data_IF_728829103832
#
_entry.id   IF_728829103832
#
_cell.length_a   1.000
_cell.length_b   1.000
_cell.length_c   1.000
_cell.angle_alpha   90.00
_cell.angle_beta   90.00
_cell.angle_gamma   90.00
#
_symmetry.space_group_name_H-M   'P 1'
#
loop_
_entity.id
_entity.type
_entity.pdbx_description
1 polymer ?
#
# COMPACT_ATOMS: atom_id res chain seq x y z
N UNK A 1 19.92 7.89 14.81
CA UNK A 1 19.60 8.66 13.22
C UNK A 1 18.77 9.13 13.23
N UNK A 2 18.13 11.02 12.97
CA UNK A 2 17.10 11.25 12.54
C UNK A 2 16.60 10.62 11.11
N UNK A 3 15.69 10.20 11.17
CA UNK A 3 15.14 9.60 9.41
C UNK A 3 14.71 10.91 9.20
N UNK A 4 15.25 10.39 7.55
CA UNK A 4 14.91 11.84 6.67
C UNK A 4 13.42 11.99 6.83
N UNK A 5 13.18 13.38 6.46
CA UNK A 5 11.56 13.76 6.54
C UNK A 5 11.03 12.94 5.35
N UNK A 6 11.64 13.03 4.19
CA UNK A 6 10.84 12.25 3.42
C UNK A 6 10.40 11.22 3.68
N UNK A 7 11.04 10.12 4.37
CA UNK A 7 10.80 8.72 4.73
C UNK A 7 9.49 8.62 5.39
N UNK A 8 9.31 9.57 6.16
CA UNK A 8 8.63 9.85 7.27
C UNK A 8 7.02 9.72 6.37
N UNK A 9 7.19 11.10 5.43
CA UNK A 9 5.80 11.30 4.84
C UNK A 9 5.52 10.17 4.09
N UNK A 10 6.24 9.44 3.16
CA UNK A 10 5.72 8.13 2.11
C UNK A 10 5.16 7.11 3.52
N UNK A 11 6.13 6.50 4.63
CA UNK A 11 5.43 5.73 5.34
C UNK A 11 3.83 6.44 5.64
N UNK A 12 3.94 7.75 6.03
CA UNK A 12 2.14 7.89 6.37
C UNK A 12 1.11 7.70 5.48
N UNK A 13 1.62 7.92 3.86
CA UNK A 13 0.95 7.94 2.61
C UNK A 13 0.53 6.59 2.42
N UNK A 14 1.47 5.56 2.99
CA UNK A 14 1.09 4.11 2.50
C UNK A 14 0.10 3.38 3.78
N UNK A 15 0.07 3.81 5.10
CA UNK A 15 -0.63 4.01 6.28
C UNK A 15 -1.84 4.35 5.75
N UNK A 16 -2.36 5.58 5.64
CA UNK A 16 -3.41 5.83 4.79
C UNK A 16 -4.24 4.94 3.50
N UNK A 17 -3.60 4.84 2.68
CA UNK A 17 -3.57 3.75 1.57
C UNK A 17 -4.34 2.10 2.18
N UNK A 18 -2.97 1.71 2.95
CA UNK A 18 -3.36 0.62 3.68
C UNK A 18 -5.27 0.68 5.00
N UNK A 19 -5.12 2.10 5.66
CA UNK A 19 -6.69 2.14 6.08
C UNK A 19 -7.50 2.61 5.13
N UNK A 20 -7.54 2.77 3.84
CA UNK A 20 -8.67 3.05 2.88
C UNK A 20 -9.07 1.67 2.41
N UNK A 21 -7.86 0.78 2.51
CA UNK A 21 -7.79 -0.44 1.60
C UNK A 21 -8.55 -1.41 2.25
N UNK A 22 -8.27 -1.20 3.77
CA UNK A 22 -9.02 -1.68 5.01
C UNK A 22 -10.09 -1.36 5.38
N UNK A 23 -10.97 -0.38 5.41
CA UNK A 23 -12.17 0.08 5.32
C UNK A 23 -12.98 -0.60 3.70
N UNK A 24 -12.41 -0.60 2.79
CA UNK A 24 -12.41 -0.92 1.51
C UNK A 24 -13.23 -2.50 2.07
N UNK A 25 -12.21 -3.37 2.42
CA UNK A 25 -12.27 -4.80 2.83
C UNK A 25 -13.73 -4.83 3.75
N UNK A 26 -13.49 -4.34 4.84
CA UNK A 26 -14.81 -4.61 5.53
C UNK A 26 -16.72 -5.30 5.27
N UNK A 27 -16.80 -4.60 3.87
CA UNK A 27 -17.96 -5.37 4.00
C UNK A 27 -17.65 -6.81 3.36
N UNK A 28 -16.62 -7.61 3.00
CA UNK A 28 -16.36 -8.63 2.61
C UNK A 28 -16.48 -9.48 3.65
N UNK A 29 -15.69 -8.78 4.68
CA UNK A 29 -15.41 -9.75 5.63
C UNK A 29 -17.23 -10.56 6.81
N UNK A 30 -17.76 -9.58 6.49
CA UNK A 30 -19.31 -9.68 6.77
C UNK A 30 -20.04 -11.10 5.71
N UNK A 31 -19.60 -11.75 4.96
CA UNK A 31 -20.14 -12.41 3.97
C UNK A 31 -19.28 -14.08 3.59
N UNK A 32 -17.77 -14.00 4.74
CA UNK A 32 -17.78 -14.84 4.29
C UNK A 32 -16.04 -15.38 5.16
N UNK A 33 -15.95 -16.57 5.99
CA UNK A 33 -14.36 -16.60 6.52
C UNK A 33 -13.56 -16.24 5.56
N UNK A 34 -13.51 -16.48 4.11
CA UNK A 34 -12.68 -16.21 3.32
C UNK A 34 -12.58 -14.57 3.45
N UNK A 35 -12.95 -13.61 3.69
CA UNK A 35 -12.75 -12.74 3.65
C UNK A 35 -12.45 -12.15 4.55
N UNK A 36 -11.95 -12.71 6.26
CA UNK A 36 -11.07 -12.70 7.41
C UNK A 36 -9.60 -13.24 7.09
N UNK A 37 -10.27 -13.98 6.37
CA UNK A 37 -8.44 -14.57 5.61
C UNK A 37 -8.00 -13.83 4.77
N UNK A 38 -8.56 -13.29 3.67
CA UNK A 38 -7.53 -12.41 3.25
C UNK A 38 -7.35 -11.10 3.80
N UNK A 39 -8.00 -10.52 4.60
CA UNK A 39 -7.70 -9.34 5.63
C UNK A 39 -6.35 -9.35 6.70
N UNK A 40 -6.32 -10.81 7.22
CA UNK A 40 -5.36 -11.22 8.03
C UNK A 40 -3.85 -11.14 6.89
N UNK A 41 -3.77 -11.67 6.00
CA UNK A 41 -3.10 -11.47 4.86
C UNK A 41 -2.37 -10.43 4.36
N UNK A 42 -3.27 -9.45 4.10
CA UNK A 42 -3.38 -8.13 3.98
C UNK A 42 -2.49 -7.27 5.32
N UNK A 43 -3.24 -7.57 6.50
CA UNK A 43 -2.39 -6.83 7.33
C UNK A 43 -0.98 -7.68 7.89
N UNK A 44 -0.94 -9.15 7.93
CA UNK A 44 0.32 -9.25 7.77
C UNK A 44 1.67 -8.59 6.82
N UNK A 45 0.93 -8.50 5.84
CA UNK A 45 1.46 -7.99 4.57
C UNK A 45 2.21 -6.47 4.28
N UNK A 46 1.19 -5.84 5.23
CA UNK A 46 1.77 -4.05 5.23
C UNK A 46 2.48 -4.05 6.86
N UNK A 47 2.57 -5.03 7.85
CA UNK A 47 3.11 -5.49 8.83
C UNK A 47 4.84 -5.58 8.67
N UNK A 48 4.95 -6.67 7.65
CA UNK A 48 6.24 -6.47 6.92
C UNK A 48 7.02 -5.42 6.27
N UNK A 49 6.00 -5.31 5.62
CA UNK A 49 6.59 -3.70 4.39
C UNK A 49 6.75 -2.59 5.46
N UNK A 50 5.84 -2.23 6.67
CA UNK A 50 6.47 -0.82 7.56
C UNK A 50 6.97 -1.68 8.19
N UNK A 51 8.07 -2.91 8.60
CA UNK A 51 8.89 -3.13 9.02
C UNK A 51 10.19 -3.35 8.34
N UNK A 52 9.95 -3.19 7.30
CA UNK A 52 11.39 -3.50 6.07
C UNK A 52 11.62 -1.88 5.96
N UNK A 53 10.66 -1.50 5.92
CA UNK A 53 10.38 -0.01 5.69
C UNK A 53 10.93 1.17 6.73
N UNK A 54 10.93 0.96 8.28
CA UNK A 54 11.36 1.29 9.50
C UNK A 54 12.97 1.07 9.39
N UNK A 55 13.26 0.09 8.86
CA UNK A 55 14.97 -0.54 9.25
C UNK A 55 15.22 0.05 7.55
N UNK A 56 14.71 0.65 6.71
CA UNK A 56 15.16 1.07 5.44
C UNK A 56 16.05 -0.41 4.53
N UNK A 57 15.03 -1.32 4.70
CA UNK A 57 16.00 -2.24 3.80
C UNK A 57 15.48 -2.66 2.70
N UNK A 58 16.01 -2.72 1.42
CA UNK A 58 15.71 -2.82 -0.20
C UNK A 58 14.60 -3.65 -0.38
N UNK A 59 13.96 -4.70 0.40
CA UNK A 59 13.04 -5.29 0.66
C UNK A 59 11.99 -4.55 0.79
N UNK A 60 11.75 -4.12 2.27
CA UNK A 60 10.63 -3.13 2.74
C UNK A 60 10.44 -1.65 1.04
N UNK A 61 11.44 -1.78 0.48
CA UNK A 61 11.06 -0.82 -0.54
C UNK A 61 10.22 -1.31 -2.21
N UNK A 62 10.43 -2.62 -1.88
CA UNK A 62 10.12 -3.13 -3.40
C UNK A 62 8.42 -4.05 -2.73
N UNK A 63 8.44 -4.48 -1.85
CA UNK A 63 7.07 -4.68 -1.19
C UNK A 63 5.99 -3.17 -1.15
N UNK A 64 6.59 -1.98 -0.79
CA UNK A 64 6.08 -1.02 -1.18
C UNK A 64 5.64 -0.05 -2.82
N UNK A 65 6.57 -0.71 -3.50
CA UNK A 65 6.26 -0.81 -5.01
C UNK A 65 5.51 -2.02 -5.51
N UNK A 66 5.21 -3.23 -4.84
CA UNK A 66 4.49 -4.25 -5.04
C UNK A 66 3.29 -4.11 -4.87
N UNK A 67 2.66 -3.38 -3.20
CA UNK A 67 1.28 -3.04 -2.69
C UNK A 67 0.85 -2.28 -3.51
N UNK A 68 1.68 -0.93 -3.69
CA UNK A 68 0.68 0.10 -4.53
C UNK A 68 0.32 -0.06 -5.94
N UNK A 69 1.29 -0.89 -6.75
CA UNK A 69 0.95 -1.48 -7.91
C UNK A 69 -0.05 -2.66 -8.20
N UNK A 70 0.13 -3.15 -7.30
CA UNK A 70 -1.43 -4.21 -6.80
C UNK A 70 -2.78 -3.54 -6.33
N UNK A 71 -2.61 -2.25 -5.58
CA UNK A 71 -3.86 -1.66 -5.40
C UNK A 71 -4.64 -0.71 -6.69
N UNK A 72 -3.57 -0.12 -7.21
CA UNK A 72 -4.15 0.60 -8.77
C UNK A 72 -4.63 -0.11 -9.37
N UNK A 73 -4.11 -1.87 -9.58
CA UNK A 73 -4.27 -2.52 -10.04
C UNK A 73 -5.61 -3.30 -9.88
N UNK A 74 -6.37 -3.96 -8.56
CA UNK A 74 -7.60 -3.61 -8.19
C UNK A 74 -8.14 -3.02 -7.95
N UNK A 75 -7.70 -1.16 -8.16
CA UNK A 75 -8.86 -0.54 -8.45
C UNK A 75 -9.37 -0.32 -10.17
N UNK A 76 -8.05 -0.39 -11.18
CA UNK A 76 -8.71 -1.04 -12.62
C UNK A 76 -9.57 -2.18 -12.72
N UNK A 77 -9.48 -3.26 -11.78
CA UNK A 77 -9.83 -4.83 -12.11
C UNK A 77 -11.09 -4.16 -11.37
N UNK A 78 -11.67 -3.84 -10.42
CA UNK A 78 -12.84 -4.03 -9.36
C UNK A 78 -14.05 -3.22 -10.36
N UNK A 79 -14.06 -2.64 -10.34
CA UNK A 79 -14.98 -2.09 -11.38
C UNK A 79 -15.36 -2.69 -12.69
N UNK A 80 -14.60 -3.42 -13.04
CA UNK A 80 -15.50 -3.68 -14.35
C UNK A 80 -15.76 -5.44 -14.10
N UNK A 81 -15.65 -5.88 -13.30
CA UNK A 81 -16.37 -6.97 -12.79
C UNK A 81 -17.84 -6.77 -11.50
N UNK A 82 -17.73 -5.31 -11.07
CA UNK A 82 -18.71 -5.17 -10.18
C UNK A 82 -19.23 -3.31 -10.35
N UNK A 83 -20.88 -3.19 -10.52
CA UNK A 83 -21.37 -2.23 -10.21
C UNK A 83 -20.97 -1.04 -9.35
N UNK A 84 -19.31 -1.11 -9.34
CA UNK A 84 -18.61 -0.47 -8.06
C UNK A 84 -17.48 0.87 -9.33
N UNK A 85 -17.93 1.92 -8.94
CA UNK A 85 -17.40 3.02 -9.54
C UNK A 85 -16.21 3.16 -8.19
N UNK A 86 -15.07 3.17 -8.37
CA UNK A 86 -13.93 3.61 -7.90
C UNK A 86 -13.68 4.80 -8.27
N UNK A 87 -13.56 5.98 -6.75
CA UNK A 87 -13.29 7.06 -7.63
C UNK A 87 -12.25 7.25 -7.71
N UNK A 88 -11.99 7.69 -9.19
CA UNK A 88 -11.12 8.33 -9.88
C UNK A 88 -9.63 8.98 -8.97
N UNK A 89 -10.07 9.66 -8.17
CA UNK A 89 -8.55 10.17 -6.94
C UNK A 89 -8.24 9.48 -6.18
N UNK A 90 -8.88 8.16 -6.30
CA UNK A 90 -8.27 7.30 -5.83
C UNK A 90 -7.23 5.94 -6.19
N UNK A 91 -7.38 6.68 -7.62
CA UNK A 91 -6.30 5.49 -8.92
C UNK A 91 -5.52 7.15 -8.50
N UNK A 92 -5.63 8.32 -8.97
CA UNK A 92 -4.71 9.41 -9.12
C UNK A 92 -3.62 9.64 -8.06
N UNK A 93 -4.19 9.54 -6.49
CA UNK A 93 -3.53 9.81 -5.53
C UNK A 93 -2.34 8.42 -5.20
N UNK A 94 -3.02 6.97 -5.37
CA UNK A 94 -2.35 6.03 -5.62
C UNK A 94 -1.08 5.94 -6.99
N UNK A 95 -1.13 6.69 -8.15
CA UNK A 95 -0.12 6.82 -8.75
C UNK A 95 0.71 7.69 -8.38
N UNK A 96 0.59 9.33 -8.01
CA UNK A 96 1.12 9.67 -7.02
C UNK A 96 2.04 9.39 -5.89
N UNK A 97 1.69 8.57 -5.24
CA UNK A 97 1.96 7.60 -4.21
C UNK A 97 3.41 6.94 -4.54
N UNK A 98 2.92 6.14 -5.88
CA UNK A 98 4.17 5.08 -6.50
C UNK A 98 5.37 6.06 -7.26
N UNK A 99 4.77 7.27 -7.69
CA UNK A 99 5.98 7.70 -8.25
C UNK A 99 6.75 8.59 -7.59
N UNK A 100 6.39 8.99 -5.94
CA UNK A 100 6.95 9.47 -5.38
C UNK A 100 8.08 8.45 -4.59
N UNK A 101 7.75 7.82 -4.30
CA UNK A 101 8.45 6.43 -3.87
C UNK A 101 9.22 6.04 -4.74
N UNK A 102 9.24 5.83 -5.65
CA UNK A 102 10.53 5.80 -6.84
C UNK A 102 11.08 6.86 -6.82
N UNK A 103 10.88 7.89 -7.17
CA UNK A 103 11.82 8.94 -6.92
C UNK A 103 12.81 8.84 -5.52
N UNK A 104 12.28 8.69 -4.42
CA UNK A 104 12.62 8.32 -3.34
C UNK A 104 13.70 7.24 -3.15
N UNK A 105 14.15 6.23 -3.98
CA UNK A 105 14.61 4.52 -4.33
C UNK A 105 15.70 5.17 -3.90
N UNK A 106 16.63 5.99 -3.93
CA UNK A 106 18.26 6.21 -3.26
C UNK A 106 17.99 6.18 -1.30
N UNK A 107 17.07 6.49 -0.86
CA UNK A 107 17.31 6.40 0.17
C UNK A 107 17.01 4.93 0.74
N UNK A 108 16.27 4.11 0.02
CA UNK A 108 16.21 2.74 0.39
C UNK A 108 17.09 1.48 -0.42
N UNK A 109 18.05 2.79 -1.27
CA UNK A 109 19.51 1.31 -1.70
C UNK A 109 20.73 1.82 -1.91
N UNK A 110 21.27 3.28 -0.95
CA UNK A 110 22.29 3.36 -0.61
C UNK A 110 22.36 2.88 0.85
N UNK A 111 21.54 2.33 1.63
CA UNK A 111 22.14 2.05 3.06
C UNK A 111 22.32 0.40 3.17
N UNK A 112 22.41 -0.24 1.62
CA UNK A 112 22.43 -1.59 1.52
C UNK A 112 23.97 -1.98 1.54
#
# INVERSE_FOLDING_TARGET
>A
MKRPVGVIIISILYIISFLALLLFSLPYTQTSTAGWVLITIILLYVIIMISGYLNLKKRGFWMMIGFQSLYILLGLIVPLYRDYEQPIWILVLSSLILIYTIIRKEYFLQKS
#
